data_IF_972931195437
#
_entry.id   IF_972931195437
#
_cell.length_a   1.000
_cell.length_b   1.000
_cell.length_c   1.000
_cell.angle_alpha   90.00
_cell.angle_beta   90.00
_cell.angle_gamma   90.00
#
_symmetry.space_group_name_H-M   'P 1'
#
loop_
_entity.id
_entity.type
_entity.pdbx_description
1 polymer ?
#
# COMPACT_ATOMS: atom_id res chain seq x y z
N UNK A 1 -16.96 -12.96 -12.65
CA UNK A 1 -16.29 -12.00 -12.57
C UNK A 1 -16.68 -11.60 -10.75
N UNK A 2 -15.48 -11.00 -9.80
CA UNK A 2 -16.00 -10.88 -8.68
C UNK A 2 -17.25 -9.61 -8.55
N UNK A 3 -17.29 -8.69 -9.44
CA UNK A 3 -18.49 -7.53 -9.29
C UNK A 3 -19.79 -8.47 -9.31
N UNK A 4 -19.94 -9.79 -10.20
CA UNK A 4 -21.34 -9.56 -9.86
C UNK A 4 -22.14 -9.97 -8.68
N UNK A 5 -21.60 -9.69 -7.49
CA UNK A 5 -21.61 -10.33 -6.08
C UNK A 5 -21.56 -9.24 -5.25
N UNK A 6 -21.60 -7.76 -5.52
CA UNK A 6 -21.97 -6.14 -5.21
C UNK A 6 -23.14 -5.63 -5.48
N UNK A 7 -23.99 -5.45 -5.28
CA UNK A 7 -24.91 -4.46 -5.19
C UNK A 7 -25.11 -3.46 -3.85
N UNK A 8 -25.88 -2.30 -4.69
CA UNK A 8 -26.17 -1.13 -3.45
C UNK A 8 -27.81 -1.39 -3.21
N UNK A 9 -27.89 -1.30 -1.92
CA UNK A 9 -29.37 -1.26 -1.01
C UNK A 9 -30.29 -0.15 -1.52
N UNK A 10 -31.26 -0.05 -0.97
CA UNK A 10 -32.35 0.90 -1.26
C UNK A 10 -32.17 1.94 -0.15
N UNK A 11 -31.33 2.00 0.68
CA UNK A 11 -30.85 2.50 1.79
C UNK A 11 -29.67 3.47 1.47
N UNK A 12 -29.26 2.79 0.36
CA UNK A 12 -27.71 3.11 -0.37
C UNK A 12 -26.27 2.84 0.28
N UNK A 13 -26.83 1.67 1.12
CA UNK A 13 -25.53 0.94 1.22
C UNK A 13 -25.19 -0.07 0.65
N UNK A 14 -23.68 -0.51 0.68
CA UNK A 14 -23.21 -1.57 -0.09
C UNK A 14 -23.40 -2.98 0.21
N UNK A 15 -24.41 -4.04 -0.39
CA UNK A 15 -24.11 -5.25 -0.45
C UNK A 15 -23.31 -6.01 -0.82
N UNK A 16 -21.97 -6.42 0.22
CA UNK A 16 -21.76 -7.58 -0.64
C UNK A 16 -22.27 -8.95 -0.08
N UNK A 17 -22.10 -10.33 -1.43
CA UNK A 17 -22.24 -11.30 -0.91
C UNK A 17 -21.01 -11.78 -0.76
N UNK A 18 -20.91 -13.26 0.15
CA UNK A 18 -19.80 -13.97 0.87
C UNK A 18 -19.67 -15.07 -0.39
N UNK A 19 -18.63 -15.45 -1.12
CA UNK A 19 -18.71 -16.57 -2.04
C UNK A 19 -18.49 -17.57 -1.50
N UNK A 20 -18.54 -18.16 0.23
CA UNK A 20 -18.84 -19.05 1.14
C UNK A 20 -19.32 -18.25 2.34
N UNK A 21 -20.56 -19.18 3.02
CA UNK A 21 -21.02 -18.29 4.81
C UNK A 21 -19.96 -18.29 5.39
N UNK A 22 -20.02 -17.81 6.58
CA UNK A 22 -19.14 -17.42 7.68
C UNK A 22 -19.55 -19.12 8.15
N UNK A 23 -18.77 -19.37 9.42
CA UNK A 23 -18.88 -20.62 10.24
C UNK A 23 -20.40 -20.61 11.02
N UNK A 24 -20.68 -19.07 10.95
CA UNK A 24 -21.83 -18.55 11.60
C UNK A 24 -23.14 -18.74 10.79
N UNK A 25 -23.20 -18.75 9.62
CA UNK A 25 -23.99 -18.67 8.23
C UNK A 25 -24.25 -17.63 8.13
N UNK A 26 -23.51 -16.82 8.29
CA UNK A 26 -23.08 -15.67 7.27
C UNK A 26 -23.39 -14.90 5.75
N UNK A 27 -23.98 -14.58 4.93
CA UNK A 27 -23.63 -14.75 3.63
C UNK A 27 -23.66 -13.67 3.33
N UNK A 28 -24.23 -12.15 3.62
CA UNK A 28 -24.01 -11.09 2.85
C UNK A 28 -23.14 -10.23 3.89
N UNK A 29 -22.12 -8.98 3.47
CA UNK A 29 -21.53 -8.18 4.50
C UNK A 29 -22.02 -6.84 3.78
N UNK A 30 -22.52 -6.06 5.07
CA UNK A 30 -23.07 -4.32 4.21
C UNK A 30 -21.94 -3.51 5.10
N UNK A 31 -21.79 -2.61 4.13
CA UNK A 31 -21.20 -1.58 4.57
C UNK A 31 -21.62 -0.37 4.13
N UNK A 32 -21.17 0.52 4.64
CA UNK A 32 -21.81 2.14 4.51
C UNK A 32 -20.50 2.77 3.47
N UNK A 33 -21.38 3.35 2.46
CA UNK A 33 -20.16 3.94 1.36
C UNK A 33 -18.90 4.69 1.27
N UNK A 34 -18.85 5.17 2.65
CA UNK A 34 -17.45 5.36 2.91
C UNK A 34 -16.44 4.37 3.55
N UNK A 35 -16.99 3.74 4.54
CA UNK A 35 -15.96 2.66 5.00
C UNK A 35 -15.89 1.29 3.54
N UNK A 36 -16.53 1.07 2.83
CA UNK A 36 -16.57 0.97 1.79
C UNK A 36 -15.26 1.03 0.90
N UNK A 37 -14.75 2.53 0.78
CA UNK A 37 -14.22 3.22 -0.17
C UNK A 37 -12.81 2.87 0.67
N UNK A 38 -12.54 2.98 1.83
CA UNK A 38 -11.77 3.08 2.85
C UNK A 38 -11.14 1.87 3.24
N UNK A 39 -11.79 0.85 3.04
CA UNK A 39 -11.45 -0.43 3.13
C UNK A 39 -10.83 -1.01 0.87
N UNK A 40 -11.18 -0.48 0.25
CA UNK A 40 -10.70 -0.53 -0.64
C UNK A 40 -9.21 0.13 -1.10
N UNK A 41 -9.33 1.23 -0.41
CA UNK A 41 -8.03 2.26 -0.53
C UNK A 41 -6.88 1.33 0.43
N UNK A 42 -7.59 0.82 1.64
CA UNK A 42 -6.71 -0.21 2.16
C UNK A 42 -5.81 -1.41 1.70
N UNK A 43 -6.20 -1.73 0.53
CA UNK A 43 -6.04 -2.67 -0.55
C UNK A 43 -4.97 -2.40 -0.90
N UNK A 44 -5.47 -0.93 -1.71
CA UNK A 44 -4.22 -1.12 -3.08
C UNK A 44 -2.84 -0.97 -1.98
N UNK A 45 -1.58 -1.44 -1.96
CA UNK A 45 -0.17 -0.88 -1.13
C UNK A 45 -0.22 0.62 -2.34
N UNK A 46 1.30 1.03 -1.56
CA UNK A 46 1.73 2.39 -2.33
C UNK A 46 2.35 2.06 -3.40
N UNK A 47 2.26 2.99 -4.04
CA UNK A 47 2.68 2.85 -5.92
C UNK A 47 4.64 3.01 -5.31
N UNK A 48 5.22 2.20 -6.46
CA UNK A 48 6.37 2.48 -6.16
C UNK A 48 7.56 1.97 -4.99
N UNK A 49 6.62 0.85 -4.29
CA UNK A 49 7.62 -0.08 -3.49
C UNK A 49 7.31 -1.53 -3.92
N UNK A 50 8.51 -2.05 -3.85
CA UNK A 50 8.82 -3.57 -3.82
C UNK A 50 8.18 -4.23 -3.04
N UNK A 51 6.86 -4.92 -3.57
CA UNK A 51 6.02 -5.82 -2.94
C UNK A 51 6.56 -7.06 -2.77
N UNK A 52 7.49 -7.76 -3.96
CA UNK A 52 8.14 -9.23 -3.79
C UNK A 52 9.44 -8.62 -3.36
N UNK A 53 10.09 -9.45 -2.32
CA UNK A 53 11.83 -9.13 -1.70
C UNK A 53 12.01 -10.13 -2.42
N UNK A 54 12.67 -10.44 -3.40
CA UNK A 54 13.43 -11.94 -3.81
C UNK A 54 14.89 -11.90 -2.58
N UNK A 55 15.26 -13.57 -2.17
CA UNK A 55 15.95 -13.92 -0.89
C UNK A 55 17.19 -14.55 -1.64
N UNK A 56 18.13 -14.90 -1.33
CA UNK A 56 19.11 -15.37 -1.65
C UNK A 56 19.52 -15.16 -3.14
N UNK A 57 19.17 -16.43 -4.24
CA UNK A 57 19.60 -16.20 -5.50
C UNK A 57 19.36 -15.39 -6.39
N UNK A 58 18.02 -14.99 -5.94
CA UNK A 58 17.33 -13.84 -6.54
C UNK A 58 17.71 -12.29 -6.19
N UNK A 59 17.96 -11.94 -5.08
CA UNK A 59 18.36 -10.74 -4.38
C UNK A 59 19.51 -10.19 -5.36
N UNK A 60 19.49 -8.72 -5.10
CA UNK A 60 19.85 -7.60 -6.35
C UNK A 60 21.79 -7.62 -5.43
N UNK A 61 21.98 -8.07 -4.67
CA UNK A 61 23.59 -8.35 -3.82
C UNK A 61 23.67 -10.10 -3.48
N UNK A 62 22.71 -11.05 -4.11
CA UNK A 62 23.52 -12.73 -5.08
C UNK A 62 24.35 -12.61 -4.38
N UNK A 63 25.57 -13.59 -3.77
CA UNK A 63 27.09 -13.96 -4.00
C UNK A 63 27.51 -14.17 -5.39
N UNK A 64 26.87 -15.19 -5.97
CA UNK A 64 26.72 -15.36 -7.56
C UNK A 64 26.41 -14.98 -8.53
N UNK A 65 26.01 -13.90 -8.20
CA UNK A 65 25.78 -12.83 -9.67
C UNK A 65 26.38 -12.01 -10.31
N UNK A 66 27.85 -12.41 -10.76
CA UNK A 66 28.92 -11.82 -11.03
C UNK A 66 28.85 -10.93 -12.22
N UNK A 67 28.11 -10.97 -13.10
CA UNK A 67 27.80 -10.55 -14.47
C UNK A 67 26.12 -9.85 -14.76
N UNK A 68 25.40 -9.97 -13.66
CA UNK A 68 24.05 -9.08 -13.83
C UNK A 68 24.21 -7.18 -13.54
N UNK A 69 24.07 -6.26 -14.60
CA UNK A 69 24.33 -5.25 -14.32
C UNK A 69 24.04 -4.23 -13.08
N UNK A 70 24.58 -3.72 -12.44
CA UNK A 70 24.08 -2.93 -11.11
C UNK A 70 23.51 -1.98 -12.02
N UNK A 71 21.94 -1.89 -11.85
CA UNK A 71 20.96 -0.27 -11.85
C UNK A 71 21.82 0.73 -11.26
N UNK A 72 22.57 1.91 -11.97
CA UNK A 72 22.71 3.06 -11.04
C UNK A 72 21.37 3.42 -11.13
N UNK A 73 21.18 3.90 -9.63
CA UNK A 73 20.24 4.82 -8.60
C UNK A 73 20.42 6.32 -9.34
N UNK A 74 19.43 6.55 -10.49
CA UNK A 74 19.89 8.27 -10.70
C UNK A 74 18.98 8.96 -9.44
N UNK A 75 20.06 9.25 -8.14
CA UNK A 75 19.24 10.04 -7.09
C UNK A 75 19.40 11.22 -7.47
N UNK A 76 17.54 11.53 -7.92
CA UNK A 76 17.62 13.44 -7.91
C UNK A 76 15.92 13.16 -7.23
N UNK A 77 15.27 13.85 -6.54
CA UNK A 77 15.52 15.14 -5.66
C UNK A 77 14.96 15.45 -4.21
N UNK A 78 15.51 16.59 -3.10
CA UNK A 78 14.85 16.26 -2.19
C UNK A 78 13.88 17.98 -2.45
N UNK A 79 12.49 17.73 -2.12
CA UNK A 79 11.96 19.01 -2.11
C UNK A 79 12.80 19.87 -0.99
N UNK A 80 13.12 21.50 -1.10
CA UNK A 80 12.81 22.04 -0.63
C UNK A 80 11.62 22.50 0.38
N UNK A 81 11.29 21.98 1.07
CA UNK A 81 10.35 22.89 2.09
C UNK A 81 11.11 24.05 2.69
N UNK A 82 11.02 25.43 2.38
CA UNK A 82 11.47 26.64 3.30
C UNK A 82 10.82 26.77 4.63
N UNK A 83 11.05 26.63 5.33
CA UNK A 83 10.42 27.35 6.66
C UNK A 83 11.63 27.16 7.77
N UNK A 84 11.55 28.88 7.97
CA UNK A 84 12.70 29.21 9.24
C UNK A 84 12.17 28.36 10.91
N UNK A 85 13.13 28.30 11.18
CA UNK A 85 13.40 28.33 13.28
C UNK A 85 14.56 28.67 13.08
N UNK A 86 15.05 29.93 13.32
CA UNK A 86 16.72 30.36 14.15
C UNK A 86 16.79 30.11 15.43
N UNK A 87 17.60 28.87 15.13
CA UNK A 87 17.54 28.10 16.66
C UNK A 87 19.81 28.67 17.12
N UNK A 88 19.94 29.77 18.01
CA UNK A 88 21.23 30.30 17.96
C UNK A 88 22.01 28.79 19.24
N UNK A 89 22.63 28.77 18.48
CA UNK A 89 23.89 27.89 19.31
C UNK A 89 24.70 28.85 20.50
N UNK A 90 24.93 28.19 21.39
CA UNK A 90 25.64 28.75 22.51
C UNK A 90 27.11 28.68 22.31
N UNK A 91 27.90 29.99 22.90
CA UNK A 91 29.03 29.46 22.74
C UNK A 91 30.00 28.70 23.54
N UNK A 92 30.84 27.58 22.86
CA UNK A 92 31.81 26.80 23.70
C UNK A 92 32.89 27.79 24.58
N UNK A 93 33.14 27.20 25.93
CA UNK A 93 34.04 27.19 26.52
C UNK A 93 34.88 26.11 26.24
#
# INVERSE_FOLDING_TARGET
MAQERLSLDGDGLFVLELKRAFSDGTTHVLFEPHDFIARLAALVPRPKVHLVRYHRLFAPNAHGCAGAAKHKDVRERPMRASEGASCRAPPRV
#
